data_IF_397391163081
#
_entry.id   IF_397391163081
#
_cell.length_a   1.000
_cell.length_b   1.000
_cell.length_c   1.000
_cell.angle_alpha   90.00
_cell.angle_beta   90.00
_cell.angle_gamma   90.00
#
_symmetry.space_group_name_H-M   'P 1'
#
loop_
_entity.id
_entity.type
_entity.pdbx_description
1 polymer ?
#
# COMPACT_ATOMS: atom_id res chain seq x y z
N UNK A 1 9.34 47.10 -38.60
CA UNK A 1 10.28 46.87 -37.55
C UNK A 1 8.75 46.06 -36.19
N UNK A 2 8.10 45.34 -36.91
CA UNK A 2 7.44 44.29 -36.23
C UNK A 2 8.52 43.15 -35.31
N UNK A 3 8.28 43.75 -33.98
CA UNK A 3 9.07 42.65 -32.85
C UNK A 3 8.02 41.70 -33.17
N UNK A 4 8.79 40.57 -33.54
CA UNK A 4 8.48 38.90 -32.85
C UNK A 4 8.36 39.03 -31.78
N UNK A 5 6.87 37.86 -30.73
CA UNK A 5 6.72 37.99 -29.72
C UNK A 5 6.80 36.36 -29.81
N UNK A 6 7.76 35.89 -28.91
CA UNK A 6 8.21 34.50 -28.73
C UNK A 6 7.33 33.76 -28.19
N UNK A 7 6.23 33.33 -29.34
CA UNK A 7 5.27 32.22 -28.61
C UNK A 7 6.06 31.07 -27.32
N UNK A 8 5.72 31.61 -26.38
CA UNK A 8 6.08 30.34 -25.34
C UNK A 8 4.89 29.24 -25.22
N UNK A 9 5.48 28.21 -26.46
CA UNK A 9 5.05 26.95 -26.59
C UNK A 9 5.44 26.57 -25.18
N UNK A 10 4.01 26.37 -24.30
CA UNK A 10 3.57 25.15 -23.32
C UNK A 10 4.18 24.17 -23.64
N UNK A 11 4.79 23.94 -23.42
CA UNK A 11 5.46 22.35 -23.86
C UNK A 11 4.06 21.73 -22.94
N UNK A 12 2.85 21.01 -23.14
CA UNK A 12 1.91 20.30 -22.35
C UNK A 12 3.16 18.89 -22.54
N UNK A 13 3.70 18.88 -21.45
CA UNK A 13 4.61 17.28 -21.23
C UNK A 13 3.15 16.42 -21.08
N UNK A 14 2.54 16.11 -22.64
CA UNK A 14 2.06 14.61 -22.77
C UNK A 14 2.26 13.52 -21.59
N UNK A 15 1.93 13.72 -20.51
CA UNK A 15 3.17 12.91 -19.36
C UNK A 15 2.39 11.14 -19.64
N UNK A 16 3.50 10.66 -20.09
CA UNK A 16 3.81 9.33 -20.53
C UNK A 16 4.49 8.64 -19.34
N UNK A 17 4.97 9.29 -18.42
CA UNK A 17 5.81 9.16 -16.98
C UNK A 17 5.47 8.31 -15.99
N UNK A 18 6.65 7.68 -14.96
CA UNK A 18 6.04 7.04 -13.82
C UNK A 18 5.77 8.25 -13.33
N UNK A 19 4.76 7.68 -12.33
CA UNK A 19 4.35 8.41 -11.03
C UNK A 19 5.09 9.19 -10.23
N UNK A 20 4.73 10.28 -10.11
CA UNK A 20 5.79 11.05 -8.64
C UNK A 20 6.97 9.72 -8.58
N UNK A 21 8.22 10.08 -8.22
CA UNK A 21 9.39 9.33 -7.67
C UNK A 21 9.30 9.14 -5.91
N UNK A 22 8.72 10.51 -5.05
CA UNK A 22 8.56 11.01 -3.73
C UNK A 22 7.55 10.17 -3.58
N UNK A 23 6.39 10.28 -4.36
CA UNK A 23 5.13 9.42 -3.80
C UNK A 23 5.61 8.32 -3.78
N UNK A 24 6.14 6.87 -4.89
CA UNK A 24 6.50 5.69 -4.81
C UNK A 24 7.82 5.00 -3.62
N UNK A 25 8.59 6.22 -3.32
CA UNK A 25 9.43 6.19 -2.18
C UNK A 25 8.64 5.95 -1.13
N UNK A 26 7.46 7.12 -0.68
CA UNK A 26 7.05 7.14 0.50
C UNK A 26 6.01 5.91 0.86
N UNK A 27 5.47 6.09 -0.69
CA UNK A 27 4.45 4.59 -0.20
C UNK A 27 4.96 3.61 -0.25
N UNK A 28 5.84 3.26 -1.15
CA UNK A 28 6.51 1.99 -1.03
C UNK A 28 7.39 1.91 0.80
N UNK A 29 8.43 2.55 1.13
CA UNK A 29 8.83 2.53 1.95
C UNK A 29 7.88 2.09 2.83
N UNK A 30 6.52 3.15 3.26
CA UNK A 30 5.69 3.13 4.31
C UNK A 30 5.05 1.95 4.28
N UNK A 31 4.55 1.49 3.40
CA UNK A 31 3.87 -0.22 3.18
C UNK A 31 4.77 -1.23 3.49
N UNK A 32 6.58 -1.39 3.65
CA UNK A 32 7.23 -2.10 3.88
C UNK A 32 7.68 -2.19 5.05
N UNK A 33 7.80 -0.73 5.69
CA UNK A 33 8.31 -0.39 7.09
C UNK A 33 7.25 -1.28 7.66
N UNK A 34 5.65 -0.72 7.48
CA UNK A 34 4.40 -1.34 8.53
C UNK A 34 4.62 -2.63 8.23
N UNK A 35 4.58 -3.81 7.30
CA UNK A 35 4.76 -4.81 7.09
C UNK A 35 6.09 -5.56 7.50
N UNK A 36 7.38 -4.56 7.62
CA UNK A 36 8.17 -5.31 8.16
C UNK A 36 8.09 -5.53 9.95
N UNK A 37 7.42 -4.48 11.10
CA UNK A 37 6.68 -4.13 12.40
C UNK A 37 6.29 -5.81 12.29
N UNK A 38 5.23 -5.77 11.76
CA UNK A 38 4.29 -7.16 11.79
C UNK A 38 5.64 -8.56 11.28
N UNK A 39 6.52 -8.49 11.06
CA UNK A 39 7.58 -9.31 10.71
C UNK A 39 8.33 -9.48 12.00
N UNK A 40 8.68 -8.45 12.44
CA UNK A 40 9.83 -8.65 14.07
C UNK A 40 8.37 -9.32 15.04
N UNK A 41 7.51 -9.22 15.33
CA UNK A 41 6.29 -9.78 16.35
C UNK A 41 5.61 -10.57 16.02
N UNK A 42 6.49 -11.96 15.06
CA UNK A 42 5.69 -12.63 14.18
C UNK A 42 4.55 -13.29 15.03
N UNK A 43 4.99 -14.20 16.13
CA UNK A 43 4.47 -15.11 17.19
C UNK A 43 2.85 -14.19 17.74
N UNK A 44 2.97 -12.81 17.86
CA UNK A 44 1.64 -11.73 18.07
C UNK A 44 0.93 -11.86 16.73
N UNK A 45 1.69 -11.77 15.74
CA UNK A 45 0.77 -11.55 13.93
C UNK A 45 0.37 -12.69 13.68
N UNK A 46 0.81 -14.05 14.15
CA UNK A 46 0.01 -15.75 14.09
C UNK A 46 -0.75 -15.75 15.17
N UNK A 47 -0.60 -15.39 16.42
CA UNK A 47 -1.82 -15.77 17.56
C UNK A 47 -2.98 -14.24 16.90
N UNK A 48 -2.97 -13.05 16.53
CA UNK A 48 -3.99 -12.38 15.89
C UNK A 48 -4.29 -13.07 14.74
N UNK A 49 -3.92 -13.21 14.02
CA UNK A 49 -4.05 -14.06 12.32
C UNK A 49 -4.98 -15.23 12.85
N UNK A 50 -4.89 -15.93 13.51
CA UNK A 50 -5.60 -17.74 14.52
C UNK A 50 -7.25 -16.71 14.95
N UNK A 51 -6.88 -15.58 15.84
CA UNK A 51 -8.13 -14.83 16.46
C UNK A 51 -9.47 -14.65 15.87
N UNK A 52 -8.52 -13.96 13.91
CA UNK A 52 -9.32 -13.32 13.27
C UNK A 52 -10.04 -14.74 12.47
N UNK A 53 -9.50 -15.97 12.74
CA UNK A 53 -9.91 -17.65 11.84
C UNK A 53 -9.37 -17.83 10.39
N UNK A 54 -7.97 -16.85 9.71
CA UNK A 54 -7.41 -16.95 8.82
C UNK A 54 -6.86 -18.91 8.94
N UNK A 55 -7.18 -19.06 7.78
CA UNK A 55 -6.94 -20.55 7.30
C UNK A 55 -5.39 -20.65 7.54
N UNK A 56 -4.31 -21.80 8.45
CA UNK A 56 -2.77 -22.00 8.59
C UNK A 56 -2.33 -20.66 8.38
N UNK A 57 -2.31 -20.04 9.90
CA UNK A 57 -2.24 -18.75 9.82
C UNK A 57 -0.62 -18.68 10.20
N UNK A 58 -0.05 -19.91 10.56
CA UNK A 58 1.64 -20.01 10.96
C UNK A 58 2.09 -19.99 9.57
N UNK A 59 1.62 -20.21 8.35
CA UNK A 59 2.11 -20.05 7.02
C UNK A 59 1.47 -18.36 6.31
N UNK A 60 0.45 -18.00 6.73
CA UNK A 60 -0.51 -17.37 6.02
C UNK A 60 0.04 -16.06 6.53
N UNK A 61 0.76 -15.64 7.87
CA UNK A 61 1.29 -14.32 8.36
C UNK A 61 2.42 -14.00 7.90
N UNK A 62 3.36 -15.26 7.84
CA UNK A 62 4.85 -14.79 7.32
C UNK A 62 4.53 -14.28 5.86
N UNK A 63 4.02 -15.43 4.65
CA UNK A 63 3.56 -15.42 3.70
C UNK A 63 3.18 -14.05 3.53
N UNK A 64 2.10 -13.47 4.22
CA UNK A 64 1.70 -11.87 4.39
C UNK A 64 2.52 -10.80 4.25
N UNK A 65 3.02 -10.89 5.16
CA UNK A 65 4.17 -10.22 5.59
C UNK A 65 5.01 -10.23 4.62
N UNK A 66 5.47 -10.50 4.29
CA UNK A 66 6.44 -10.85 2.79
C UNK A 66 6.43 -10.71 1.30
N UNK A 67 5.60 -10.43 1.21
CA UNK A 67 4.57 -10.19 0.10
C UNK A 67 4.02 -8.36 0.39
N UNK A 68 4.29 -8.50 1.23
CA UNK A 68 3.75 -6.97 1.71
C UNK A 68 4.93 -5.86 1.51
N UNK A 69 6.06 -6.64 2.14
CA UNK A 69 7.20 -6.17 2.08
C UNK A 69 7.90 -5.89 0.57
N UNK A 70 7.71 -6.96 -0.37
CA UNK A 70 8.21 -7.31 -2.05
C UNK A 70 7.58 -6.15 -2.50
N UNK A 71 5.94 -6.10 -2.60
CA UNK A 71 5.17 -5.25 -2.90
C UNK A 71 5.98 -3.56 -2.90
N UNK A 72 5.89 -3.50 -1.77
CA UNK A 72 6.28 -1.87 -0.50
C UNK A 72 7.72 -1.65 -1.83
N UNK A 73 8.95 -2.53 -1.64
CA UNK A 73 10.02 -2.22 -2.45
C UNK A 73 9.65 -2.29 -3.80
N UNK A 74 9.02 -2.98 -4.37
CA UNK A 74 8.43 -3.26 -5.94
C UNK A 74 7.41 -1.65 -6.38
N UNK A 75 7.41 -1.22 -5.56
CA UNK A 75 6.70 0.52 -5.64
C UNK A 75 7.71 0.99 -6.01
N UNK A 76 8.23 1.33 -4.71
CA UNK A 76 9.13 2.25 -4.57
C UNK A 76 10.13 1.91 -6.12
N UNK A 77 10.50 1.07 -6.21
CA UNK A 77 11.75 0.69 -7.34
C UNK A 77 10.80 0.95 -8.46
N UNK A 78 9.89 0.51 -8.66
CA UNK A 78 8.56 1.08 -9.85
C UNK A 78 8.98 -0.30 -11.07
N UNK A 79 10.03 -1.25 -11.17
CA UNK A 79 10.15 -2.27 -11.68
C UNK A 79 9.14 -3.01 -12.27
N UNK A 80 8.45 -3.58 -11.71
CA UNK A 80 6.90 -4.56 -11.45
C UNK A 80 5.83 -3.87 -11.17
N UNK A 81 5.62 -2.81 -12.37
CA UNK A 81 4.54 -1.89 -10.81
C UNK A 81 2.62 -2.48 -10.90
N UNK A 82 2.72 -3.07 -11.92
CA UNK A 82 0.90 -3.98 -11.72
C UNK A 82 1.15 -4.99 -10.80
N UNK A 83 2.25 -5.58 -10.54
CA UNK A 83 2.24 -7.16 -9.90
C UNK A 83 2.22 -6.19 -8.46
N UNK A 84 3.13 -5.54 -7.82
CA UNK A 84 3.65 -4.78 -7.33
C UNK A 84 2.25 -3.60 -6.12
N UNK A 85 1.40 -3.35 -6.84
CA UNK A 85 0.34 -1.95 -6.49
C UNK A 85 -0.49 -3.67 -6.96
N UNK A 86 -1.21 -4.48 -7.41
CA UNK A 86 -1.67 -5.12 -7.15
C UNK A 86 -2.06 -5.66 -6.42
N UNK A 87 -0.49 -6.56 -5.70
CA UNK A 87 -0.26 -7.34 -4.14
C UNK A 87 -0.60 -6.48 -3.44
N UNK A 88 -0.65 -5.04 -3.40
CA UNK A 88 -0.61 -3.86 -2.51
C UNK A 88 -1.89 -3.67 -2.02
N UNK A 89 -2.73 -4.07 -2.82
CA UNK A 89 -4.07 -3.45 -2.93
C UNK A 89 -4.53 -4.74 -2.31
N UNK A 90 -4.59 -5.84 -3.30
CA UNK A 90 -5.22 -6.85 -2.57
C UNK A 90 -5.18 -7.60 -0.94
N UNK A 91 -3.89 -7.15 -0.81
CA UNK A 91 -3.47 -7.72 0.90
C UNK A 91 -4.35 -6.79 1.73
N UNK A 92 -4.14 -4.97 1.19
CA UNK A 92 -4.93 -3.91 2.83
C UNK A 92 -6.24 -4.24 1.91
N UNK A 93 -7.13 -4.88 0.91
CA UNK A 93 -8.13 -5.25 1.16
C UNK A 93 -8.68 -6.21 1.89
N UNK A 94 -7.98 -7.49 1.79
CA UNK A 94 -8.34 -8.28 2.75
C UNK A 94 -8.26 -8.08 4.00
N UNK A 95 -6.96 -7.16 4.57
CA UNK A 95 -6.40 -6.99 6.22
C UNK A 95 -7.44 -6.25 6.66
N UNK A 96 -7.81 -5.20 6.04
CA UNK A 96 -8.45 -4.10 6.36
C UNK A 96 -10.13 -4.56 6.85
N UNK A 97 -10.38 -5.95 5.81
CA UNK A 97 -11.79 -6.18 5.90
C UNK A 97 -11.68 -7.27 7.06
N UNK A 98 -10.96 -8.00 7.11
CA UNK A 98 -10.95 -9.30 8.01
C UNK A 98 -10.70 -9.00 9.46
N UNK A 99 -9.28 -8.23 9.77
CA UNK A 99 -8.43 -8.11 10.51
C UNK A 99 -9.21 -6.81 11.55
N UNK A 100 -9.25 -5.43 10.74
CA UNK A 100 -9.58 -4.41 11.48
C UNK A 100 -10.72 -3.83 11.90
N UNK A 101 -11.74 -4.99 12.14
CA UNK A 101 -13.50 -5.02 12.46
C UNK A 101 -13.10 -3.74 14.02
N UNK A 102 -12.92 -2.48 13.76
CA UNK A 102 -13.09 -1.87 15.18
C UNK A 102 -14.53 -1.39 15.92
N UNK A 103 -15.51 -2.03 14.67
CA UNK A 103 -16.69 -1.81 14.95
C UNK A 103 -17.31 -3.37 16.06
N UNK A 104 -16.91 -4.04 15.95
CA UNK A 104 -16.61 -5.72 16.62
C UNK A 104 -15.81 -5.90 17.56
N UNK A 105 -15.05 -4.78 17.63
CA UNK A 105 -13.84 -4.96 18.86
C UNK A 105 -14.25 -4.65 20.18
N UNK A 106 -13.77 -5.15 21.26
CA UNK A 106 -13.82 -4.52 22.55
C UNK A 106 -13.24 -3.30 22.93
N UNK A 107 -14.18 -2.60 23.98
CA UNK A 107 -13.83 -1.38 24.49
C UNK A 107 -12.20 -1.22 24.54
N UNK A 108 -11.40 -1.85 25.16
CA UNK A 108 -10.04 -1.82 25.58
C UNK A 108 -9.16 -1.53 24.09
N UNK A 109 -9.45 -2.35 23.04
CA UNK A 109 -8.96 -2.54 21.66
C UNK A 109 -9.94 -1.94 20.66
N UNK A 110 -10.82 -0.92 20.57
CA UNK A 110 -11.55 -0.37 19.93
C UNK A 110 -10.64 0.87 18.96
N UNK A 111 -9.73 1.69 19.73
CA UNK A 111 -9.33 3.05 19.18
C UNK A 111 -7.88 2.01 18.23
N UNK A 112 -7.20 1.16 19.29
CA UNK A 112 -6.33 1.00 18.75
C UNK A 112 -6.45 0.31 16.90
N UNK A 113 -7.44 -0.48 17.00
CA UNK A 113 -8.34 -1.43 15.82
C UNK A 113 -8.79 0.11 14.80
N UNK A 114 -9.34 0.82 15.23
CA UNK A 114 -9.64 2.04 14.71
C UNK A 114 -8.81 2.86 13.89
N UNK A 115 -7.75 2.79 14.22
CA UNK A 115 -6.31 3.81 13.91
C UNK A 115 -5.92 2.56 12.50
N UNK A 116 -5.94 1.60 13.49
CA UNK A 116 -5.06 0.52 12.54
C UNK A 116 -5.86 0.66 10.78
N UNK A 117 -7.13 0.34 10.94
CA UNK A 117 -8.46 0.35 10.06
C UNK A 117 -8.28 1.78 8.99
N UNK A 118 -8.11 2.68 9.85
CA UNK A 118 -8.42 4.21 9.07
C UNK A 118 -6.89 4.31 8.26
N UNK A 119 -5.88 3.83 8.73
CA UNK A 119 -4.33 3.67 8.48
C UNK A 119 -4.64 3.19 7.26
N UNK A 120 -4.77 1.58 7.30
CA UNK A 120 -5.00 1.02 6.18
C UNK A 120 -5.77 1.26 4.54
N UNK A 121 -6.98 1.68 5.25
CA UNK A 121 -8.14 2.51 4.28
C UNK A 121 -7.49 3.74 3.57
N UNK A 122 -6.47 4.62 4.51
CA UNK A 122 -5.75 5.61 3.88
C UNK A 122 -4.39 5.23 2.77
N UNK A 123 -3.77 4.28 3.16
CA UNK A 123 -2.99 3.32 2.36
C UNK A 123 -3.35 2.70 1.36
N UNK A 124 -4.75 1.82 1.13
CA UNK A 124 -5.72 1.06 0.00
C UNK A 124 -5.67 2.50 -1.09
N UNK A 125 -6.06 3.95 -0.46
CA UNK A 125 -6.55 4.67 -1.70
C UNK A 125 -5.24 5.03 -2.38
N UNK A 126 -3.91 4.98 -1.36
CA UNK A 126 -2.46 5.52 -2.32
C UNK A 126 -2.46 4.29 -3.19
N UNK A 127 -2.74 3.13 -2.87
CA UNK A 127 -1.75 2.14 -3.60
C UNK A 127 -2.94 1.96 -5.02
N UNK A 128 -4.00 2.14 -4.49
CA UNK A 128 -5.32 2.53 -6.03
C UNK A 128 -5.04 3.43 -7.04
N UNK A 129 -4.72 4.37 -6.44
CA UNK A 129 -4.00 5.75 -7.55
C UNK A 129 -2.73 4.64 -8.14
N UNK A 130 -1.75 4.04 -7.88
CA UNK A 130 -0.84 3.68 -8.36
C UNK A 130 -0.93 2.88 -9.34
N UNK A 131 -1.39 1.99 -8.72
CA UNK A 131 -2.48 0.72 -9.75
C UNK A 131 -2.80 1.09 -10.81
N UNK A 132 -4.03 2.17 -10.73
CA UNK A 132 -4.50 2.79 -12.44
C UNK A 132 -2.78 3.60 -13.03
N UNK A 133 -2.09 4.08 -12.61
CA UNK A 133 -0.89 4.86 -13.41
C UNK A 133 -0.35 3.28 -13.60
N UNK A 134 0.12 2.53 -13.17
CA UNK A 134 0.62 1.03 -13.33
C UNK A 134 -0.55 0.39 -14.68
N UNK A 135 -1.59 0.64 -14.96
CA UNK A 135 -1.88 0.67 -16.18
C UNK A 135 -1.70 1.14 -17.67
N UNK A 136 -2.14 2.82 -16.84
CA UNK A 136 -1.66 3.75 -18.39
C UNK A 136 -0.42 3.50 -19.09
N UNK A 137 0.62 2.75 -18.23
CA UNK A 137 2.14 2.43 -18.98
C UNK A 137 1.86 0.93 -19.81
#
# INVERSE_FOLDING_TARGET
>A
MSDDEPTETTAESDGRGAPSRLGRVLLGVGLAAQASEDFRDMDDTIEYAESAGVPMPDLAAPFASGMMVVAGLGIALWRLPRIATGAAVAFLTVVTATMHDFWNADEDDKSGERLAFFGNLAMLGGALVFLREAYKR
#
